data_IF_767669373599
#
_entry.id   IF_767669373599
#
_cell.length_a   1.000
_cell.length_b   1.000
_cell.length_c   1.000
_cell.angle_alpha   90.00
_cell.angle_beta   90.00
_cell.angle_gamma   90.00
#
_symmetry.space_group_name_H-M   'P 1'
#
loop_
_entity.id
_entity.type
_entity.pdbx_description
1 polymer ?
#
# COMPACT_ATOMS: atom_id res chain seq x y z
N UNK A 1 -3.23 12.48 11.61
CA UNK A 1 -3.44 11.06 12.02
C UNK A 1 -3.82 11.26 13.78
N UNK A 2 -5.16 10.90 14.25
CA UNK A 2 -5.37 10.20 15.34
C UNK A 2 -5.27 8.94 16.41
N UNK A 3 -4.42 8.73 17.27
CA UNK A 3 -4.98 7.22 17.50
C UNK A 3 -5.50 7.75 18.81
N UNK A 4 -6.38 6.42 19.45
CA UNK A 4 -7.11 6.25 20.70
C UNK A 4 -6.17 5.67 21.90
N UNK A 5 -5.50 4.58 21.49
CA UNK A 5 -4.82 3.84 22.78
C UNK A 5 -3.37 3.41 21.82
N UNK A 6 -2.50 2.80 22.40
CA UNK A 6 -1.27 1.96 21.99
C UNK A 6 -1.49 0.45 22.32
N UNK A 7 -1.71 -0.36 21.84
CA UNK A 7 -1.40 -1.86 22.19
C UNK A 7 0.25 -2.00 21.98
N UNK A 8 0.98 -2.84 22.99
CA UNK A 8 2.04 -2.82 22.81
C UNK A 8 2.67 -4.16 23.27
N UNK A 9 4.02 -5.16 22.52
CA UNK A 9 4.78 -6.10 22.86
C UNK A 9 5.45 -5.76 24.30
N UNK A 10 5.85 -5.93 25.58
CA UNK A 10 6.77 -5.09 26.51
C UNK A 10 7.52 -5.18 25.91
N UNK A 11 8.17 -6.22 25.25
CA UNK A 11 9.57 -5.95 24.67
C UNK A 11 9.82 -4.94 23.55
N UNK A 12 8.90 -4.59 23.04
CA UNK A 12 9.36 -3.72 21.55
C UNK A 12 10.11 -2.42 22.48
N UNK A 13 9.41 -2.11 23.89
CA UNK A 13 10.56 -0.80 24.40
C UNK A 13 11.37 -1.14 24.67
N UNK A 14 12.60 -2.20 24.65
CA UNK A 14 13.84 -2.55 24.22
C UNK A 14 14.51 -1.83 23.08
N UNK A 15 13.68 -1.86 21.80
CA UNK A 15 14.27 -0.74 20.86
C UNK A 15 14.17 0.43 21.34
N UNK A 16 15.44 1.25 20.18
CA UNK A 16 14.85 2.85 20.68
C UNK A 16 13.64 3.56 19.40
N UNK A 17 13.40 2.91 18.68
CA UNK A 17 12.68 3.34 17.94
C UNK A 17 11.11 2.91 18.71
N UNK A 18 10.98 1.77 19.91
CA UNK A 18 9.80 1.70 20.36
C UNK A 18 10.24 3.09 22.03
N UNK A 19 11.13 2.96 22.49
CA UNK A 19 11.33 4.03 22.91
C UNK A 19 10.90 5.56 22.75
N UNK A 20 11.02 5.93 21.25
CA UNK A 20 10.35 7.24 20.43
C UNK A 20 9.35 6.89 20.60
N UNK A 21 8.79 6.10 20.20
CA UNK A 21 7.44 5.85 20.44
C UNK A 21 6.54 5.91 21.50
N UNK A 22 7.35 5.44 22.42
CA UNK A 22 6.54 5.73 23.83
C UNK A 22 6.41 7.29 24.40
N UNK A 23 7.37 7.89 23.91
CA UNK A 23 7.79 9.41 24.06
C UNK A 23 6.58 10.08 23.55
N UNK A 24 6.62 9.79 22.08
CA UNK A 24 5.75 10.82 21.43
C UNK A 24 4.53 10.02 21.65
N UNK A 25 3.92 8.87 21.62
CA UNK A 25 2.29 8.69 22.40
C UNK A 25 2.18 8.65 24.09
N UNK A 26 3.58 9.17 24.95
CA UNK A 26 2.92 8.91 26.38
C UNK A 26 1.73 9.36 26.79
N UNK A 27 0.88 9.95 26.04
CA UNK A 27 -0.40 11.30 26.70
C UNK A 27 -1.62 10.25 26.41
N UNK A 28 -1.39 8.76 25.65
CA UNK A 28 -2.33 8.04 24.91
C UNK A 28 -2.45 6.80 26.01
N UNK A 29 -3.74 5.74 26.56
CA UNK A 29 -3.66 4.41 26.87
C UNK A 29 -2.44 3.31 26.35
N UNK A 30 -1.60 3.06 27.43
CA UNK A 30 -0.71 1.75 26.62
C UNK A 30 -1.15 0.96 26.92
N UNK A 31 -1.64 -0.25 26.01
CA UNK A 31 -2.13 -1.74 26.31
C UNK A 31 -1.68 -2.73 26.56
N UNK A 32 -0.83 -3.35 27.45
CA UNK A 32 0.20 -4.93 27.27
C UNK A 32 -0.43 -5.62 26.30
N UNK A 33 0.21 -6.35 25.59
CA UNK A 33 0.24 -7.42 24.45
C UNK A 33 0.76 -8.60 24.72
N UNK A 34 0.43 -9.86 24.38
CA UNK A 34 1.18 -10.66 24.39
C UNK A 34 1.75 -10.68 22.83
N UNK A 35 1.04 -10.80 21.65
CA UNK A 35 1.11 -11.10 20.52
C UNK A 35 0.69 -9.51 19.45
N UNK A 36 1.22 -9.34 18.92
CA UNK A 36 0.62 -8.16 17.88
C UNK A 36 -0.04 -8.97 16.68
N UNK A 37 -0.10 -10.12 16.48
CA UNK A 37 -0.56 -11.01 15.26
C UNK A 37 -2.11 -11.74 15.94
N UNK A 38 -2.07 -11.33 17.81
CA UNK A 38 -3.51 -11.88 18.12
C UNK A 38 -3.82 -11.04 19.18
N UNK A 39 -4.55 -10.39 19.03
CA UNK A 39 -5.28 -9.56 20.01
C UNK A 39 -6.64 -9.96 20.48
N UNK A 40 -6.55 -10.47 21.52
CA UNK A 40 -8.09 -11.23 21.41
C UNK A 40 -9.29 -10.34 21.56
N UNK A 41 -9.26 -9.20 22.43
CA UNK A 41 -10.10 -7.99 22.09
C UNK A 41 -10.65 -7.60 21.31
N UNK A 42 -9.86 -7.00 19.88
CA UNK A 42 -9.59 -6.73 18.90
C UNK A 42 -10.27 -7.73 18.05
N UNK A 43 -9.98 -8.93 18.14
CA UNK A 43 -10.43 -10.14 17.35
C UNK A 43 -11.97 -10.49 18.04
N UNK A 44 -12.25 -10.57 19.00
CA UNK A 44 -14.00 -10.63 19.70
C UNK A 44 -14.77 -9.48 19.16
N UNK A 45 -14.41 -8.44 18.96
CA UNK A 45 -15.37 -7.04 18.61
C UNK A 45 -16.12 -7.09 17.52
N UNK A 46 -17.16 -7.16 17.09
CA UNK A 46 -18.07 -7.17 15.66
C UNK A 46 -17.42 -6.42 14.77
N UNK A 47 -17.76 -6.70 13.83
CA UNK A 47 -17.09 -5.91 12.47
C UNK A 47 -17.60 -4.80 12.45
N UNK A 48 -18.87 -3.95 12.81
CA UNK A 48 -19.09 -2.64 12.65
C UNK A 48 -17.99 -1.79 13.84
N UNK A 49 -17.03 -2.67 14.40
CA UNK A 49 -15.75 -1.85 15.30
C UNK A 49 -14.91 -1.69 14.08
N UNK A 50 -14.49 -2.28 13.04
CA UNK A 50 -13.32 -2.27 12.17
C UNK A 50 -12.63 -0.85 12.08
N UNK A 51 -13.55 0.50 11.59
CA UNK A 51 -12.97 1.47 11.79
C UNK A 51 -12.72 1.95 12.65
N UNK A 52 -13.43 1.85 13.86
CA UNK A 52 -12.59 2.35 15.52
C UNK A 52 -11.67 1.88 15.60
N UNK A 53 -11.09 0.29 15.65
CA UNK A 53 -9.92 -0.65 15.85
C UNK A 53 -8.96 -0.29 14.83
N UNK A 54 -9.11 0.60 13.81
CA UNK A 54 -8.17 1.18 12.99
C UNK A 54 -7.63 2.53 13.35
N UNK A 55 -7.97 3.21 14.38
CA UNK A 55 -7.24 4.34 14.86
C UNK A 55 -6.71 3.87 16.42
N UNK A 56 -6.11 2.61 16.81
CA UNK A 56 -5.35 2.03 17.73
C UNK A 56 -3.80 1.84 17.00
N UNK A 57 -2.92 2.40 17.95
CA UNK A 57 -1.42 2.09 17.45
C UNK A 57 -1.06 0.55 17.78
N UNK A 58 -0.81 -0.48 17.14
CA UNK A 58 0.00 -1.50 17.56
C UNK A 58 1.45 -1.49 17.31
N UNK A 59 2.46 -2.16 18.53
CA UNK A 59 3.78 -2.02 18.59
C UNK A 59 4.25 -3.60 18.99
N UNK A 60 5.02 -3.69 17.82
CA UNK A 60 5.56 -5.13 18.22
C UNK A 60 7.11 -5.23 17.72
N UNK A 61 7.33 -6.54 17.35
CA UNK A 61 8.69 -7.18 16.97
C UNK A 61 8.26 -7.67 15.86
N UNK A 62 8.83 -7.61 14.90
CA UNK A 62 8.87 -8.42 14.07
C UNK A 62 10.06 -9.65 14.07
N UNK A 63 9.14 -10.49 14.38
CA UNK A 63 10.19 -11.94 14.08
C UNK A 63 10.31 -12.85 12.78
N UNK A 64 8.94 -12.82 12.20
CA UNK A 64 9.57 -13.85 10.73
C UNK A 64 10.00 -12.68 9.60
N UNK A 65 10.74 -12.98 9.03
CA UNK A 65 10.87 -12.43 7.73
C UNK A 65 11.34 -13.50 6.93
N UNK A 66 10.33 -14.13 6.11
CA UNK A 66 9.93 -14.86 4.94
C UNK A 66 10.05 -13.77 3.58
N UNK A 67 11.09 -13.96 2.69
CA UNK A 67 10.85 -13.19 1.57
C UNK A 67 10.58 -14.05 0.49
N UNK A 68 9.00 -13.42 -0.31
CA UNK A 68 8.07 -14.10 -1.10
C UNK A 68 8.68 -14.14 -2.62
N UNK A 69 9.60 -15.02 -3.29
CA UNK A 69 9.38 -14.35 -4.89
C UNK A 69 8.22 -13.41 -5.88
N UNK A 70 8.55 -12.69 -5.63
CA UNK A 70 7.74 -12.02 -7.09
C UNK A 70 8.15 -12.03 -8.51
N UNK A 71 6.99 -11.97 -9.47
CA UNK A 71 7.61 -11.58 -10.92
C UNK A 71 6.97 -10.50 -11.64
N UNK A 72 6.96 -9.34 -10.53
CA UNK A 72 6.44 -8.33 -11.38
C UNK A 72 7.32 -6.90 -11.36
N UNK A 73 7.09 -5.78 -10.78
CA UNK A 73 8.13 -4.80 -10.40
C UNK A 73 9.31 -5.31 -9.38
N UNK A 74 8.96 -5.94 -8.73
CA UNK A 74 10.05 -6.23 -7.74
C UNK A 74 10.26 -8.04 -7.54
N UNK A 75 11.30 -8.30 -7.64
CA UNK A 75 11.93 -9.66 -7.20
C UNK A 75 11.56 -10.61 -5.83
N UNK A 76 11.34 -9.68 -4.97
CA UNK A 76 10.50 -10.02 -3.48
C UNK A 76 9.91 -9.21 -2.69
N UNK A 77 8.84 -9.67 -2.60
CA UNK A 77 8.10 -9.34 -1.26
C UNK A 77 8.84 -9.45 -0.17
N UNK A 78 8.94 -8.10 0.72
CA UNK A 78 9.35 -8.05 1.80
C UNK A 78 8.96 -7.51 2.93
N UNK A 79 8.70 -8.59 4.15
CA UNK A 79 7.66 -8.41 5.33
C UNK A 79 8.86 -6.91 6.21
N UNK A 80 8.31 -6.30 5.80
CA UNK A 80 9.06 -4.96 6.86
C UNK A 80 8.43 -3.74 7.53
N UNK A 81 8.26 -2.74 8.06
CA UNK A 81 8.54 -1.97 9.09
C UNK A 81 6.86 -1.65 9.48
N UNK A 82 6.17 -2.19 8.85
CA UNK A 82 4.67 -2.39 9.91
C UNK A 82 3.68 -3.19 8.58
N UNK A 83 2.48 -3.56 8.85
CA UNK A 83 1.61 -4.06 8.37
C UNK A 83 0.10 -3.49 8.78
N UNK A 84 -0.45 -3.60 7.90
CA UNK A 84 -2.03 -3.16 7.92
C UNK A 84 -2.20 -1.68 7.62
N UNK A 85 -2.96 -0.96 7.89
CA UNK A 85 -2.97 0.52 7.50
C UNK A 85 -4.22 1.13 8.40
N UNK A 86 -3.65 2.78 8.30
CA UNK A 86 -5.32 3.69 8.96
C UNK A 86 -6.55 3.81 7.97
N UNK A 87 -6.17 3.61 6.94
CA UNK A 87 -6.72 3.95 5.99
C UNK A 87 -8.15 2.83 5.44
N UNK A 88 -8.85 2.86 5.48
CA UNK A 88 -10.31 1.71 5.19
C UNK A 88 -11.10 1.75 3.54
N UNK A 89 -9.71 1.39 2.81
CA UNK A 89 -10.21 1.22 1.59
C UNK A 89 -11.14 -0.02 1.38
N UNK A 90 -12.92 0.14 0.77
CA UNK A 90 -13.31 -1.15 1.14
C UNK A 90 -12.96 -2.28 0.50
N UNK A 91 -12.02 -2.23 -0.80
CA UNK A 91 -11.39 -3.49 -1.47
C UNK A 91 -10.13 -3.83 -0.55
N UNK A 92 -9.86 -3.54 0.25
CA UNK A 92 -8.34 -3.52 0.43
C UNK A 92 -8.11 -4.97 0.90
N UNK A 93 -6.64 -5.78 0.20
CA UNK A 93 -6.49 -7.00 -0.04
C UNK A 93 -5.81 -7.48 1.38
N UNK A 94 -5.53 -6.56 2.27
CA UNK A 94 -4.40 -6.83 3.51
C UNK A 94 -6.05 -7.65 4.78
N UNK A 95 -7.48 -7.21 4.37
CA UNK A 95 -8.25 -7.79 5.29
C UNK A 95 -8.22 -9.25 4.56
N UNK A 96 -7.85 -9.71 3.58
CA UNK A 96 -8.31 -11.05 2.86
C UNK A 96 -7.09 -12.06 3.88
N UNK A 97 -6.19 -11.39 4.61
CA UNK A 97 -5.14 -11.85 5.20
C UNK A 97 -5.12 -11.87 6.82
N UNK A 98 -5.98 -10.41 7.31
CA UNK A 98 -5.70 -9.89 8.54
C UNK A 98 -7.11 -9.54 8.70
N UNK A 99 -7.86 -10.15 8.00
CA UNK A 99 -9.52 -9.59 8.59
C UNK A 99 -10.01 -8.60 9.08
N UNK A 100 -10.83 -8.18 9.91
CA UNK A 100 -11.01 -6.97 11.11
C UNK A 100 -9.85 -6.51 11.79
N UNK A 101 -8.60 -7.19 11.76
CA UNK A 101 -7.42 -6.47 12.27
C UNK A 101 -6.61 -6.00 11.39
N UNK A 102 -6.87 -5.58 10.06
CA UNK A 102 -6.22 -4.81 9.15
C UNK A 102 -5.51 -3.38 9.76
N UNK A 103 -5.53 -3.10 11.13
CA UNK A 103 -5.62 -2.21 11.31
C UNK A 103 -3.53 -2.07 11.39
N UNK A 104 -2.82 -0.44 11.87
CA UNK A 104 -1.79 -0.42 11.50
C UNK A 104 -0.54 -1.10 13.00
N UNK A 105 0.03 -2.11 12.12
CA UNK A 105 0.88 -2.41 13.08
C UNK A 105 2.81 -1.76 12.77
N UNK A 106 3.37 -0.95 13.77
CA UNK A 106 4.79 -0.92 13.77
C UNK A 106 5.51 -1.90 14.17
N UNK A 107 6.98 -2.04 13.55
CA UNK A 107 7.62 -2.84 13.98
C UNK A 107 9.07 -2.62 14.66
N UNK A 108 9.31 -2.30 15.58
CA UNK A 108 10.64 -1.41 16.41
C UNK A 108 11.91 -1.86 15.57
N UNK A 109 11.97 -3.27 15.52
CA UNK A 109 13.39 -3.75 15.02
C UNK A 109 14.19 -3.63 13.26
N UNK A 110 13.55 -2.15 13.25
CA UNK A 110 13.99 -2.30 11.75
C UNK A 110 15.61 -2.19 11.55
N UNK A 111 16.27 -1.82 12.18
CA UNK A 111 17.83 -2.10 12.36
C UNK A 111 17.97 -3.50 11.84
N UNK A 112 17.51 -4.52 12.55
CA UNK A 112 17.43 -6.18 11.93
C UNK A 112 16.57 -6.68 10.66
N UNK A 113 15.29 -5.93 10.80
CA UNK A 113 14.83 -5.95 9.02
C UNK A 113 16.00 -5.43 8.24
N UNK A 114 16.22 -3.99 7.91
CA UNK A 114 17.33 -3.51 7.10
C UNK A 114 18.83 -4.36 7.17
N UNK A 115 19.48 -5.00 8.35
CA UNK A 115 20.53 -5.97 8.39
C UNK A 115 20.35 -6.95 7.01
N UNK A 116 19.29 -7.45 7.28
CA UNK A 116 18.70 -9.32 6.68
C UNK A 116 18.69 -8.58 4.93
N UNK A 117 18.49 -7.50 4.83
CA UNK A 117 17.74 -7.05 3.72
C UNK A 117 18.97 -6.29 2.93
N UNK A 118 19.74 -5.73 3.39
CA UNK A 118 21.41 -5.68 2.77
C UNK A 118 22.19 -6.72 2.15
N UNK A 119 22.14 -8.08 3.61
CA UNK A 119 22.47 -8.85 3.61
C UNK A 119 22.08 -9.68 2.19
N UNK A 120 20.59 -10.04 2.05
CA UNK A 120 20.32 -10.71 1.25
C UNK A 120 20.65 -9.91 -0.60
N UNK A 121 20.62 -8.94 -0.47
CA UNK A 121 20.50 -7.87 -1.94
C UNK A 121 22.16 -8.24 -2.41
N UNK A 122 22.99 -8.30 -1.31
CA UNK A 122 24.65 -8.62 -1.33
C UNK A 122 24.86 -10.08 -1.66
N UNK A 123 24.02 -11.03 -1.57
CA UNK A 123 24.32 -12.51 -1.51
C UNK A 123 23.73 -13.18 -3.18
N UNK A 124 23.14 -12.03 -3.55
CA UNK A 124 22.67 -12.03 -4.73
C UNK A 124 23.92 -11.89 -5.77
N UNK A 125 23.60 -13.40 -7.08
CA UNK A 125 25.02 -13.13 -8.24
C UNK A 125 23.96 -11.86 -9.33
N UNK A 126 23.09 -11.63 -9.07
CA UNK A 126 22.29 -10.17 -9.57
C UNK A 126 21.84 -8.87 -9.26
N UNK A 127 21.69 -8.00 -9.13
CA UNK A 127 20.83 -7.10 -8.48
C UNK A 127 19.74 -7.48 -8.75
N UNK A 128 18.98 -7.64 -7.11
CA UNK A 128 17.66 -7.60 -7.32
C UNK A 128 16.63 -6.29 -6.71
N UNK A 129 15.24 -6.07 -6.78
CA UNK A 129 14.46 -5.09 -6.61
C UNK A 129 13.79 -6.09 -5.50
N UNK A 130 13.75 -4.99 -4.30
CA UNK A 130 12.65 -5.48 -2.71
C UNK A 130 11.25 -4.72 -3.07
N UNK A 131 10.35 -4.95 -3.11
CA UNK A 131 8.96 -4.54 -2.41
C UNK A 131 9.00 -4.81 -1.13
N UNK A 132 9.11 -3.91 0.04
CA UNK A 132 9.10 -3.48 1.06
C UNK A 132 7.84 -3.22 1.55
N UNK A 133 6.89 -1.84 1.14
CA UNK A 133 5.44 -1.95 0.74
C UNK A 133 4.63 -2.58 0.69
N UNK A 134 4.50 -4.22 0.66
CA UNK A 134 3.83 -5.47 0.33
C UNK A 134 2.24 -4.43 1.38
N UNK A 135 2.76 -5.15 2.38
CA UNK A 135 1.89 -4.74 3.86
C UNK A 135 1.15 -4.26 4.43
N UNK A 136 1.56 -3.27 3.93
CA UNK A 136 1.19 -1.60 4.58
C UNK A 136 1.88 -0.83 3.92
N UNK A 137 1.19 0.51 4.16
CA UNK A 137 1.46 1.86 3.44
C UNK A 137 2.67 2.90 4.29
N UNK A 138 3.83 2.40 3.53
CA UNK A 138 5.37 2.78 3.83
C UNK A 138 5.26 4.96 4.26
N UNK A 139 4.49 5.23 3.32
CA UNK A 139 4.49 7.03 3.18
C UNK A 139 3.64 7.25 4.65
N UNK A 140 2.52 6.43 4.36
CA UNK A 140 1.81 6.86 6.11
C UNK A 140 2.64 7.00 6.97
N UNK A 141 3.36 5.21 7.02
CA UNK A 141 4.15 4.82 8.53
C UNK A 141 4.87 5.90 8.59
N UNK A 142 5.45 6.52 7.38
CA UNK A 142 6.83 7.19 7.46
C UNK A 142 6.62 8.62 8.00
N UNK A 143 4.99 8.50 8.82
CA UNK A 143 4.41 9.84 9.42
C UNK A 143 4.59 9.97 10.42
N UNK A 144 4.88 8.90 11.13
CA UNK A 144 4.94 8.11 12.64
C UNK A 144 6.46 8.19 13.36
N UNK A 145 7.28 6.83 12.45
CA UNK A 145 8.31 5.99 12.40
C UNK A 145 9.43 6.52 11.75
N UNK A 146 9.17 7.93 10.74
CA UNK A 146 10.77 8.17 10.01
C UNK A 146 11.40 7.15 9.50
N UNK A 147 10.51 5.67 9.25
CA UNK A 147 11.41 4.52 8.65
C UNK A 147 12.27 4.66 7.20
N UNK A 148 11.36 5.54 6.84
CA UNK A 148 11.46 5.56 5.13
C UNK A 148 12.74 6.69 4.88
N UNK A 149 13.01 7.37 6.38
CA UNK A 149 14.05 8.47 6.55
C UNK A 149 15.33 7.70 7.05
N UNK A 150 15.52 6.56 7.62
CA UNK A 150 16.37 5.55 8.03
C UNK A 150 17.08 4.64 6.71
N UNK A 151 15.83 3.70 6.37
CA UNK A 151 15.75 2.75 5.48
C UNK A 151 16.47 3.35 3.67
N UNK A 152 16.28 4.30 3.62
CA UNK A 152 16.62 4.85 2.25
C UNK A 152 17.84 4.75 2.05
N UNK A 153 18.79 6.07 2.71
CA UNK A 153 19.87 6.34 2.80
C UNK A 153 20.73 5.37 3.16
N UNK A 154 20.54 4.63 3.92
CA UNK A 154 21.27 3.27 4.57
C UNK A 154 20.99 2.20 3.79
N UNK A 155 19.73 1.46 2.92
CA UNK A 155 20.09 0.85 1.73
C UNK A 155 21.46 1.27 0.35
N UNK A 156 21.07 2.22 0.37
CA UNK A 156 21.77 2.92 -0.81
C UNK A 156 22.98 2.43 -0.33
N UNK A 157 23.30 3.53 0.84
CA UNK A 157 24.77 3.01 0.93
C UNK A 157 24.92 1.54 1.25
N UNK A 158 24.61 1.01 1.54
CA UNK A 158 25.24 -0.48 1.80
C UNK A 158 24.49 -2.05 0.89
N UNK A 159 23.69 -1.54 0.46
CA UNK A 159 23.11 -2.44 -0.47
C UNK A 159 23.20 -2.43 -1.61
N UNK A 160 22.75 -3.65 -2.19
CA UNK A 160 22.63 -3.93 -3.64
C UNK A 160 21.19 -4.07 -4.64
N UNK A 161 20.93 -3.08 -5.90
CA UNK A 161 19.98 -3.33 -6.27
C UNK A 161 18.63 -2.16 -5.79
N UNK A 162 17.54 -2.57 -5.77
CA UNK A 162 16.77 -1.01 -5.72
C UNK A 162 15.48 -2.29 -4.26
N UNK A 163 15.00 -1.01 -3.84
CA UNK A 163 14.01 -0.82 -3.29
C UNK A 163 12.35 -0.27 -3.24
N UNK A 164 11.72 -0.80 -3.53
CA UNK A 164 10.13 -0.05 -3.96
C UNK A 164 9.02 -0.19 -3.26
N UNK A 165 8.34 0.46 -2.68
CA UNK A 165 7.16 0.80 -2.30
C UNK A 165 6.31 1.59 -3.28
N UNK A 166 4.69 1.31 -2.56
CA UNK A 166 3.82 2.26 -3.08
C UNK A 166 2.96 2.64 -2.22
N UNK A 167 2.20 3.37 -2.68
CA UNK A 167 1.50 4.53 -1.49
C UNK A 167 -0.03 4.90 -2.34
N UNK A 168 -0.79 5.50 -1.74
CA UNK A 168 -1.63 6.13 -1.41
C UNK A 168 -1.89 7.74 -0.64
N UNK A 169 -1.00 8.16 -0.98
CA UNK A 169 -0.59 9.34 0.18
C UNK A 169 0.27 10.01 -0.43
N UNK A 170 0.24 11.40 -0.12
CA UNK A 170 0.95 12.52 -0.50
C UNK A 170 2.15 13.28 0.55
N UNK A 171 1.57 12.64 1.28
CA UNK A 171 3.08 13.20 2.23
C UNK A 171 4.41 12.74 1.99
N UNK A 172 5.08 12.81 0.81
CA UNK A 172 6.15 12.81 0.37
C UNK A 172 7.06 13.71 0.91
N UNK A 173 7.09 14.71 1.17
CA UNK A 173 8.07 16.19 1.48
C UNK A 173 9.19 15.72 2.17
N UNK A 174 9.14 14.95 3.28
CA UNK A 174 10.14 14.43 3.75
C UNK A 174 11.41 13.30 2.97
N UNK A 175 10.67 12.76 2.08
CA UNK A 175 11.57 12.22 1.14
C UNK A 175 12.42 12.59 0.13
N UNK A 176 11.82 14.11 -0.35
CA UNK A 176 12.66 14.26 -1.59
C UNK A 176 13.69 15.02 -1.68
N UNK A 177 14.69 15.40 -0.66
CA UNK A 177 15.97 15.51 -0.33
C UNK A 177 16.65 14.20 -0.17
N UNK A 178 16.20 13.03 0.04
CA UNK A 178 17.10 11.91 0.34
C UNK A 178 17.87 11.20 -0.64
N UNK A 179 18.87 10.83 0.08
CA UNK A 179 20.21 10.15 -1.19
C UNK A 179 19.45 8.63 -1.31
N UNK A 180 18.86 8.83 -2.88
CA UNK A 180 17.92 7.44 -3.08
C UNK A 180 18.87 7.04 -4.38
N UNK A 181 20.07 7.33 -4.90
CA UNK A 181 20.62 6.95 -6.45
C UNK A 181 20.04 6.30 -7.06
N UNK A 182 18.92 6.92 -7.35
CA UNK A 182 18.28 6.08 -8.62
C UNK A 182 18.02 4.46 -8.49
N UNK A 183 17.88 4.15 -6.97
CA UNK A 183 17.83 3.35 -6.16
C UNK A 183 16.82 2.91 -5.44
N UNK A 184 15.74 3.62 -5.73
CA UNK A 184 14.05 3.60 -4.30
C UNK A 184 13.17 4.00 -5.98
N UNK A 185 12.49 3.10 -6.09
CA UNK A 185 11.04 3.15 -7.32
C UNK A 185 10.19 3.29 -6.38
N UNK A 186 9.92 4.70 -6.66
CA UNK A 186 8.41 5.02 -5.98
C UNK A 186 7.22 4.55 -6.72
N UNK A 187 5.96 4.90 -6.29
CA UNK A 187 4.85 4.06 -6.80
C UNK A 187 3.77 4.89 -6.38
N UNK A 188 3.09 5.38 -6.97
CA UNK A 188 1.56 6.02 -6.91
C UNK A 188 0.60 5.12 -6.73
N UNK A 189 -0.53 4.86 -6.06
CA UNK A 189 -1.89 3.92 -6.56
C UNK A 189 -2.56 4.93 -6.99
N UNK A 190 -3.07 5.14 -8.16
CA UNK A 190 -4.85 5.81 -8.68
C UNK A 190 -5.98 5.33 -8.87
N UNK A 191 -6.78 6.32 -9.00
CA UNK A 191 -8.19 6.00 -9.30
C UNK A 191 -9.12 6.57 -9.74
N UNK A 192 -9.64 6.68 -10.39
CA UNK A 192 -10.77 8.29 -10.83
C UNK A 192 -11.13 8.37 -9.19
N UNK A 193 -11.51 10.02 -9.39
CA UNK A 193 -11.34 10.82 -8.33
C UNK A 193 -12.94 9.95 -7.60
N UNK A 194 -13.94 9.93 -8.51
CA UNK A 194 -15.15 9.83 -7.64
C UNK A 194 -15.46 8.17 -7.14
N UNK A 195 -14.13 7.04 -7.52
CA UNK A 195 -14.03 6.10 -6.89
C UNK A 195 -13.37 6.43 -5.90
N UNK A 196 -12.18 7.05 -5.52
CA UNK A 196 -11.38 7.52 -4.35
C UNK A 196 -12.31 7.75 -3.29
N UNK A 197 -13.30 8.84 -3.79
CA UNK A 197 -13.95 9.47 -2.78
C UNK A 197 -14.68 8.77 -2.15
N UNK A 198 -15.46 7.98 -2.32
CA UNK A 198 -16.32 6.72 -1.97
C UNK A 198 -15.76 5.03 -1.28
N UNK A 199 -14.67 5.11 -1.82
CA UNK A 199 -14.02 3.62 -1.24
C UNK A 199 -12.72 3.36 -1.22
N UNK A 200 -12.21 4.99 -1.47
CA UNK A 200 -10.62 4.83 -0.69
C UNK A 200 -10.84 5.82 0.38
N UNK A 201 -11.72 5.55 1.87
CA UNK A 201 -11.80 6.50 2.73
C UNK A 201 -10.27 6.29 3.38
N UNK A 202 -9.79 7.79 3.41
CA UNK A 202 -8.71 8.36 4.34
C UNK A 202 -7.76 8.36 3.78
N UNK A 203 -7.69 8.40 2.26
CA UNK A 203 -6.71 8.20 1.45
C UNK A 203 -6.37 9.63 0.70
N UNK A 204 -5.32 9.83 0.18
CA UNK A 204 -5.45 11.66 -0.64
C UNK A 204 -6.13 11.47 -1.61
N UNK A 205 -6.44 12.35 -2.18
CA UNK A 205 -7.11 12.55 -3.51
C UNK A 205 -6.40 12.00 -4.61
N UNK A 206 -6.49 11.81 -6.05
CA UNK A 206 -6.31 11.85 -7.31
C UNK A 206 -5.29 13.30 -7.28
N UNK A 207 -5.65 14.92 -7.18
CA UNK A 207 -5.16 15.57 -7.34
C UNK A 207 -3.64 15.82 -6.86
N UNK A 208 -3.62 15.24 -5.56
CA UNK A 208 -3.19 15.21 -4.61
C UNK A 208 -1.66 14.32 -4.80
N UNK A 209 -2.28 13.21 -5.08
CA UNK A 209 -1.38 11.57 -5.74
C UNK A 209 -0.40 12.31 -6.80
N UNK A 210 -0.92 13.12 -7.85
CA UNK A 210 -0.57 13.27 -9.15
C UNK A 210 0.77 14.56 -8.68
N UNK A 211 0.09 15.19 -8.13
CA UNK A 211 1.42 16.30 -7.26
C UNK A 211 2.29 15.87 -6.85
N UNK A 212 2.21 14.94 -5.56
CA UNK A 212 3.16 13.94 -4.89
C UNK A 212 4.15 12.97 -6.28
N UNK A 213 3.16 12.64 -6.96
CA UNK A 213 4.20 11.63 -7.62
C UNK A 213 5.33 12.57 -8.90
N UNK A 214 4.47 14.03 -9.31
CA UNK A 214 5.64 14.56 -9.92
C UNK A 214 6.53 15.06 -9.18
N UNK A 215 6.55 15.52 -7.92
CA UNK A 215 7.43 15.51 -7.04
C UNK A 215 8.68 14.85 -6.58
N UNK A 216 7.96 13.59 -6.93
CA UNK A 216 9.07 12.44 -6.49
C UNK A 216 9.88 12.52 -7.60
N UNK A 217 9.48 12.50 -8.76
CA UNK A 217 9.91 12.60 -10.16
C UNK A 217 10.75 13.39 -10.56
N UNK A 218 10.60 14.97 -9.84
CA UNK A 218 11.34 15.76 -10.38
C UNK A 218 12.75 15.92 -9.22
N UNK A 219 12.35 14.83 -8.16
CA UNK A 219 13.76 15.02 -6.92
C UNK A 219 14.31 14.02 -7.77
N UNK A 220 13.95 13.33 -8.88
CA UNK A 220 15.03 12.32 -9.35
C UNK A 220 14.70 10.57 -9.45
N UNK A 221 13.67 10.35 -8.40
CA UNK A 221 13.24 9.13 -8.25
C UNK A 221 12.77 7.96 -9.65
N UNK A 222 12.81 7.52 -9.50
CA UNK A 222 12.15 6.47 -10.54
C UNK A 222 10.71 6.29 -10.35
N UNK A 223 9.94 6.52 -11.21
CA UNK A 223 8.56 6.41 -10.58
C UNK A 223 7.69 5.60 -11.62
N UNK A 224 6.63 5.02 -10.84
CA UNK A 224 5.73 4.41 -11.54
C UNK A 224 4.03 4.62 -11.14
N UNK A 225 3.07 4.27 -11.82
CA UNK A 225 1.61 4.04 -11.00
C UNK A 225 1.07 3.20 -11.31
N UNK A 226 0.32 2.94 -9.81
CA UNK A 226 -0.46 1.59 -10.29
C UNK A 226 -1.97 2.06 -10.74
N UNK A 227 -2.76 1.73 -11.46
CA UNK A 227 -3.99 1.55 -11.60
C UNK A 227 -4.52 0.42 -11.45
N UNK A 228 -4.90 0.53 -9.35
CA UNK A 228 -4.73 -0.58 -8.80
C UNK A 228 -5.85 -0.62 -7.44
N UNK A 229 -7.22 -0.93 -7.49
CA UNK A 229 -7.25 -1.98 -7.84
C UNK A 229 -8.32 -1.57 -9.31
N UNK A 230 -8.51 -2.12 -10.18
CA UNK A 230 -9.68 -1.83 -11.44
C UNK A 230 -11.21 -2.07 -11.03
N UNK A 231 -11.86 -1.26 -10.62
CA UNK A 231 -13.30 -1.70 -10.37
C UNK A 231 -14.22 -1.17 -11.54
N UNK A 232 -15.00 -2.60 -11.55
CA UNK A 232 -15.73 -2.75 -13.09
C UNK A 232 -17.40 -1.73 -12.58
N UNK A 233 -17.38 -0.84 -11.37
CA UNK A 233 -18.96 -0.40 -11.27
C UNK A 233 -19.31 0.27 -12.73
N UNK A 234 -20.52 0.82 -12.16
CA UNK A 234 -21.16 1.60 -13.69
C UNK A 234 -20.34 2.38 -13.91
N UNK A 235 -20.77 2.70 -15.64
CA UNK A 235 -19.58 3.54 -16.39
C UNK A 235 -18.43 3.69 -15.64
N UNK A 236 -17.63 2.66 -15.74
CA UNK A 236 -16.05 2.50 -15.31
C UNK A 236 -15.49 2.85 -16.46
N UNK A 237 -15.99 2.09 -17.61
CA UNK A 237 -15.08 3.05 -19.27
C UNK A 237 -15.04 4.49 -19.09
N UNK A 238 -15.99 4.84 -19.12
CA UNK A 238 -16.24 7.10 -18.72
C UNK A 238 -14.85 7.26 -17.86
N UNK A 239 -15.06 6.45 -16.26
CA UNK A 239 -14.56 6.99 -14.81
C UNK A 239 -12.91 6.67 -15.40
N UNK A 240 -12.78 5.77 -15.95
CA UNK A 240 -11.42 5.34 -16.32
C UNK A 240 -10.73 6.22 -17.40
N UNK A 241 -11.69 6.63 -18.76
CA UNK A 241 -11.55 7.37 -19.67
C UNK A 241 -10.50 8.74 -18.96
N UNK A 242 -11.59 9.05 -17.88
CA UNK A 242 -11.32 10.77 -17.30
C UNK A 242 -10.19 10.82 -16.38
N UNK A 243 -10.08 9.38 -15.84
CA UNK A 243 -8.57 9.20 -15.09
C UNK A 243 -7.44 9.48 -15.91
N UNK A 244 -7.28 8.91 -17.52
CA UNK A 244 -6.30 8.90 -18.19
C UNK A 244 -6.30 10.31 -18.67
N UNK A 245 -7.33 11.20 -19.27
CA UNK A 245 -7.37 12.47 -19.41
C UNK A 245 -7.18 13.39 -17.82
N UNK A 246 -6.83 13.26 -16.72
CA UNK A 246 -6.53 13.86 -15.79
C UNK A 246 -4.89 13.25 -15.42
N UNK A 247 -4.83 12.23 -15.95
CA UNK A 247 -3.35 11.94 -15.58
C UNK A 247 -2.50 12.55 -16.74
N UNK A 248 -3.20 12.47 -18.05
CA UNK A 248 -2.14 13.25 -19.01
C UNK A 248 -2.33 14.67 -18.77
N UNK A 249 -3.37 15.17 -18.56
CA UNK A 249 -2.89 16.59 -18.10
C UNK A 249 -2.31 17.06 -16.98
N UNK A 250 -2.35 16.39 -15.80
CA UNK A 250 -1.65 16.91 -14.61
C UNK A 250 -0.06 16.19 -14.43
N UNK A 251 -0.30 15.16 -15.15
CA UNK A 251 1.37 14.69 -14.74
C UNK A 251 2.63 15.46 -15.54
N UNK A 252 3.59 16.07 -14.63
CA UNK A 252 4.82 16.26 -15.56
C UNK A 252 5.42 16.18 -16.59
N UNK A 253 6.03 16.93 -17.50
CA UNK A 253 6.43 16.13 -18.93
C UNK A 253 7.72 15.05 -18.46
N UNK A 254 8.00 14.96 -17.22
CA UNK A 254 9.21 14.31 -16.64
C UNK A 254 8.78 12.77 -16.84
N UNK A 255 7.64 13.45 -15.82
CA UNK A 255 6.68 11.53 -15.38
C UNK A 255 6.46 11.29 -16.07
N UNK A 256 5.46 12.18 -17.39
CA UNK A 256 5.09 11.27 -18.70
C UNK A 256 6.13 10.61 -19.72
N UNK A 257 7.30 11.37 -19.14
CA UNK A 257 8.22 10.68 -20.08
C UNK A 257 8.72 9.42 -19.33
N UNK A 258 9.18 9.06 -18.46
CA UNK A 258 9.95 8.18 -17.50
C UNK A 258 8.93 7.04 -16.83
N UNK A 259 7.63 7.64 -16.64
CA UNK A 259 6.85 6.30 -15.82
C UNK A 259 6.51 4.96 -16.80
N UNK A 260 6.17 4.04 -15.74
CA UNK A 260 5.37 2.87 -16.37
C UNK A 260 4.20 2.50 -15.35
N UNK A 261 3.31 1.67 -16.27
CA UNK A 261 2.09 1.53 -15.54
C UNK A 261 2.13 0.17 -15.00
N UNK A 262 1.96 -0.26 -13.75
CA UNK A 262 0.80 -1.64 -13.12
C UNK A 262 -0.21 -1.23 -13.10
N UNK A 263 -1.59 -1.97 -13.83
CA UNK A 263 -2.56 -2.53 -13.98
C UNK A 263 -3.01 -3.78 -13.14
N UNK A 264 -4.27 -3.61 -12.00
CA UNK A 264 -4.17 -5.00 -11.05
C UNK A 264 -5.76 -4.99 -11.40
N UNK A 265 -6.89 -5.60 -11.63
CA UNK A 265 -8.00 -5.82 -11.58
C UNK A 265 -8.27 -6.30 -10.00
N UNK A 266 -9.24 -5.80 -9.24
CA UNK A 266 -9.80 -5.97 -8.33
C UNK A 266 -10.04 -7.10 -8.19
N UNK A 267 -9.31 -8.06 -6.96
CA UNK A 267 -9.84 -9.21 -6.15
C UNK A 267 -10.62 -8.62 -4.69
N UNK A 268 -11.87 -9.17 -4.43
CA UNK A 268 -12.44 -9.31 -3.50
C UNK A 268 -12.91 -10.03 -2.70
N UNK A 269 -13.60 -10.36 -1.53
CA UNK A 269 -13.58 -11.70 -0.88
C UNK A 269 -15.17 -11.40 -0.14
N UNK A 270 -15.20 -12.79 0.24
CA UNK A 270 -16.67 -12.60 1.59
C UNK A 270 -16.31 -11.90 2.97
N UNK A 271 -15.08 -11.75 3.57
CA UNK A 271 -14.57 -11.01 4.70
C UNK A 271 -14.44 -9.45 4.27
N UNK A 272 -14.33 -9.04 2.72
CA UNK A 272 -14.96 -7.94 2.56
C UNK A 272 -16.69 -7.41 2.73
N UNK A 273 -17.41 -8.37 2.33
CA UNK A 273 -18.70 -8.43 2.16
C UNK A 273 -19.33 -8.13 3.67
N UNK A 274 -18.92 -9.23 4.39
CA UNK A 274 -19.23 -9.07 5.66
C UNK A 274 -18.60 -7.98 6.75
N UNK A 275 -17.35 -7.29 6.50
CA UNK A 275 -16.75 -6.47 6.94
C UNK A 275 -17.89 -4.99 6.94
N UNK A 276 -17.71 -4.75 5.41
CA UNK A 276 -18.09 -3.78 4.88
C UNK A 276 -19.49 -3.32 5.40
N UNK A 277 -20.39 -4.48 4.97
CA UNK A 277 -21.99 -4.49 5.36
C UNK A 277 -22.36 -4.15 6.44
N UNK A 278 -21.41 -4.77 7.83
CA UNK A 278 -21.65 -4.13 9.20
C UNK A 278 -20.96 -2.87 9.54
N UNK A 279 -19.85 -2.52 9.10
CA UNK A 279 -18.67 -1.07 9.36
C UNK A 279 -19.09 0.40 8.26
N UNK A 280 -19.55 -0.12 7.23
CA UNK A 280 -19.94 1.21 6.31
C UNK A 280 -21.24 0.81 5.47
N UNK A 281 -22.33 0.99 7.03
CA UNK A 281 -23.58 1.33 6.10
C UNK A 281 -24.07 2.30 4.98
N UNK A 282 -24.38 2.01 4.17
CA UNK A 282 -25.07 2.82 2.86
C UNK A 282 -23.40 2.82 1.81
N UNK A 283 -22.55 1.99 2.19
CA UNK A 283 -21.29 1.56 1.19
C UNK A 283 -21.91 0.48 0.11
N UNK A 284 -21.34 0.64 -1.12
CA UNK A 284 -21.48 -0.07 -2.30
C UNK A 284 -20.91 -1.05 -2.34
N UNK A 285 -21.62 -2.01 -2.74
CA UNK A 285 -21.43 -3.72 -2.37
C UNK A 285 -20.70 -3.54 -4.31
N UNK A 286 -19.01 -3.66 -3.62
CA UNK A 286 -18.68 -3.71 -4.53
C UNK A 286 -18.15 -5.57 -5.31
N UNK A 287 -19.41 -6.53 -4.75
CA UNK A 287 -19.50 -8.06 -5.78
C UNK A 287 -20.70 -7.54 -6.90
N UNK A 288 -19.91 -7.68 -7.82
CA UNK A 288 -20.81 -7.85 -8.93
C UNK A 288 -21.18 -9.46 -9.58
N UNK A 289 -22.31 -10.19 -9.33
CA UNK A 289 -22.50 -11.29 -9.72
C UNK A 289 -22.42 -11.60 -10.87
N UNK A 290 -22.79 -10.66 -11.86
CA UNK A 290 -22.93 -10.98 -13.31
C UNK A 290 -21.32 -10.89 -13.57
N UNK A 291 -20.55 -10.15 -13.26
CA UNK A 291 -19.17 -10.09 -13.82
C UNK A 291 -18.27 -10.70 -12.80
N UNK A 292 -18.18 -11.09 -11.44
CA UNK A 292 -17.40 -12.00 -11.19
C UNK A 292 -17.49 -13.20 -10.59
N UNK A 293 -16.42 -14.28 -10.49
CA UNK A 293 -16.84 -15.77 -9.96
C UNK A 293 -16.03 -15.60 -8.61
N UNK A 294 -16.52 -17.16 -8.40
CA UNK A 294 -15.50 -17.41 -7.06
C UNK A 294 -14.26 -17.95 -7.42
N UNK A 295 -13.28 -17.85 -6.51
CA UNK A 295 -11.69 -18.18 -7.02
C UNK A 295 -11.10 -18.79 -5.29
N UNK A 296 -10.28 -20.03 -5.47
CA UNK A 296 -10.30 -20.33 -3.95
C UNK A 296 -9.84 -19.81 -2.30
N UNK A 297 -9.94 -20.08 -1.80
CA UNK A 297 -9.67 -19.15 -0.35
C UNK A 297 -10.79 -18.03 -0.25
N UNK A 298 -12.32 -18.08 -0.85
CA UNK A 298 -13.59 -17.74 -0.86
C UNK A 298 -13.22 -16.12 -0.86
N UNK A 299 -12.23 -16.23 -2.36
CA UNK A 299 -12.19 -14.34 -3.26
C UNK A 299 -12.66 -14.84 -4.18
N UNK A 300 -13.44 -13.36 -4.52
CA UNK A 300 -13.75 -13.21 -5.90
C UNK A 300 -12.73 -12.62 -6.81
N UNK A 301 -12.44 -12.87 -8.09
CA UNK A 301 -12.47 -12.34 -9.28
C UNK A 301 -13.13 -12.12 -10.15
N UNK A 302 -12.80 -10.92 -11.12
CA UNK A 302 -14.17 -11.02 -12.85
C UNK A 302 -13.80 -12.09 -13.30
N UNK A 303 -14.64 -12.63 -13.97
CA UNK A 303 -14.62 -13.56 -14.99
C UNK A 303 -13.83 -13.69 -16.40
N UNK A 304 -13.11 -14.43 -16.86
CA UNK A 304 -12.92 -13.80 -18.56
C UNK A 304 -12.98 -13.31 -19.02
N UNK A 305 -14.24 -12.91 -19.58
CA UNK A 305 -15.41 -11.94 -20.28
C UNK A 305 -14.89 -10.46 -19.97
N UNK A 306 -15.41 -10.24 -18.48
CA UNK A 306 -15.22 -8.98 -17.56
C UNK A 306 -13.87 -8.80 -18.47
N UNK A 307 -13.18 -9.76 -17.56
CA UNK A 307 -11.66 -9.75 -17.17
C UNK A 307 -10.39 -8.61 -18.88
N UNK A 308 -11.06 -9.54 -19.80
CA UNK A 308 -10.37 -9.57 -21.12
C UNK A 308 -11.21 -7.99 -21.94
N UNK A 309 -12.41 -7.44 -21.96
CA UNK A 309 -13.17 -6.31 -22.34
C UNK A 309 -12.14 -5.22 -21.08
N UNK A 310 -12.05 -5.39 -19.78
CA UNK A 310 -11.41 -4.47 -19.30
C UNK A 310 -9.51 -4.52 -19.98
N UNK A 311 -9.50 -5.23 -19.97
CA UNK A 311 -7.74 -5.07 -20.33
C UNK A 311 -7.54 -4.49 -21.86
N UNK A 312 -8.64 -4.77 -22.55
CA UNK A 312 -8.33 -4.43 -24.13
C UNK A 312 -9.08 -2.98 -24.26
N UNK A 313 -9.59 -2.68 -22.97
CA UNK A 313 -10.24 -1.09 -22.95
C UNK A 313 -8.87 -0.44 -22.57
N UNK A 314 -8.24 -0.90 -21.37
CA UNK A 314 -7.66 -0.28 -20.56
C UNK A 314 -6.03 -0.04 -21.99
N UNK A 315 -5.79 -0.86 -22.53
CA UNK A 315 -4.59 -0.73 -23.55
C UNK A 315 -4.90 0.22 -24.63
N UNK A 316 -6.42 -0.17 -25.23
CA UNK A 316 -6.60 0.93 -26.06
C UNK A 316 -6.34 2.39 -25.91
N UNK A 317 -7.11 2.84 -24.36
CA UNK A 317 -7.19 4.40 -23.90
C UNK A 317 -6.15 4.85 -23.61
N UNK A 318 -4.86 3.74 -22.69
CA UNK A 318 -3.64 4.39 -22.88
C UNK A 318 -2.87 5.00 -23.41
N UNK A 319 -2.81 3.53 -25.10
CA UNK A 319 -2.62 4.14 -25.90
C UNK A 319 -2.87 5.88 -26.26
N UNK A 320 -4.13 5.77 -26.65
CA UNK A 320 -4.88 6.96 -27.50
C UNK A 320 -4.75 7.85 -26.28
N UNK A 321 -4.40 8.27 -25.37
CA UNK A 321 -4.59 9.31 -24.36
C UNK A 321 -2.93 9.54 -23.97
N UNK A 322 -2.38 8.31 -22.84
CA UNK A 322 -1.01 8.85 -23.14
C UNK A 322 0.25 8.52 -23.72
N UNK A 323 -0.14 7.85 -24.69
CA UNK A 323 0.70 7.14 -25.86
C UNK A 323 1.14 5.92 -25.48
N UNK A 324 2.57 5.83 -25.93
CA UNK A 324 3.33 4.72 -25.58
C UNK A 324 4.13 4.50 -24.85
N UNK A 325 3.31 4.95 -23.00
CA UNK A 325 3.60 4.58 -21.84
C UNK A 325 4.58 2.94 -21.57
N UNK A 326 5.06 2.61 -20.94
CA UNK A 326 5.21 1.12 -20.97
C UNK A 326 3.60 0.23 -19.38
N UNK A 327 3.20 -0.46 -20.59
CA UNK A 327 2.64 -1.39 -19.09
C UNK A 327 3.44 -2.54 -18.87
N UNK A 328 3.64 -2.67 -17.22
CA UNK A 328 4.40 -3.60 -17.34
C UNK A 328 3.98 -5.02 -16.97
N UNK A 329 2.76 -4.96 -16.52
CA UNK A 329 1.55 -6.01 -16.80
C UNK A 329 0.19 -5.71 -16.03
N UNK A 330 -0.60 -6.56 -16.62
CA UNK A 330 -1.82 -6.31 -16.00
C UNK A 330 -2.23 -7.84 -15.24
N UNK A 331 -2.77 -7.91 -14.10
CA UNK A 331 -2.56 -8.98 -13.09
C UNK A 331 -4.42 -9.23 -12.77
#
# INVERSE_FOLDING_TARGET
MKFDAVYYEPDSLSYTLGEQLKEQFGSLPWIPIESHNSIKEMQEKPNSEFGRMKRNLIIGIRKTHKYVENHKVSDYLVPYTSSGCTAMCLYCYLVCNYNKCAYLRLFVNREQMLDRLIKKSMKSEQPLTFEIGSNSDLVLENTITQNLLYTIPRFVAEGRGKITFPTKFDMVEPLLGLEHGGRVIFRMSVNPQPIISRIELGTSSLKQRIQAVNEMCEAGYPCGLLIAPVILVDDWKKLYTGLLEELESGLSVKMKREMFLEIILMTYSYVHRAINQDAFPGAEDLYDQERMTGRGRGRYCYRPEARAEAENFLRAEIKRILGDVQILYIS
#
